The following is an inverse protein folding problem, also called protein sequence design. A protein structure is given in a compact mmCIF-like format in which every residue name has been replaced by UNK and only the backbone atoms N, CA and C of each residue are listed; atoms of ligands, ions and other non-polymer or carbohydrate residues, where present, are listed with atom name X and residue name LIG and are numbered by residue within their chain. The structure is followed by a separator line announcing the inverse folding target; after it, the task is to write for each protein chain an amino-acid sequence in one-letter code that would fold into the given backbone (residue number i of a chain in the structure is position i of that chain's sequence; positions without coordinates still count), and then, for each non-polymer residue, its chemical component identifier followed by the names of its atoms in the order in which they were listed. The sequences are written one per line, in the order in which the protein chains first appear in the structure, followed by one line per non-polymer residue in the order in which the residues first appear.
data_IF_681743174069
#
_entry.id   IF_681743174069
#
_cell.length_a   1.000
_cell.length_b   1.000
_cell.length_c   1.000
_cell.angle_alpha   90.00
_cell.angle_beta   90.00
_cell.angle_gamma   90.00
#
_symmetry.space_group_name_H-M   'P 1'
#
loop_
_entity.id
_entity.type
_entity.pdbx_description
1 polymer ?
#
# COMPACT_ATOMS: atom_id res chain seq x y z
N UNK A 1 -4.25 15.47 2.24
CA UNK A 1 -3.78 14.57 2.92
C UNK A 1 -4.08 14.25 4.66
N UNK A 2 -4.46 13.26 5.45
CA UNK A 2 -5.14 13.00 6.80
C UNK A 2 -4.50 11.77 7.21
N UNK A 3 -3.76 11.79 8.10
CA UNK A 3 -2.94 11.02 8.83
C UNK A 3 -3.95 10.30 9.86
N UNK A 4 -3.88 9.05 9.86
CA UNK A 4 -4.46 7.86 10.29
C UNK A 4 -3.89 7.78 11.71
N UNK A 5 -3.83 8.28 13.30
CA UNK A 5 -3.52 7.81 14.14
C UNK A 5 -3.58 6.54 14.55
N UNK A 6 -4.49 5.59 14.35
CA UNK A 6 -5.10 4.06 14.96
C UNK A 6 -4.68 3.23 14.22
N UNK A 7 -3.82 3.16 13.33
CA UNK A 7 -2.83 2.51 12.59
C UNK A 7 -1.97 1.34 13.66
N UNK A 8 -2.35 0.53 13.54
CA UNK A 8 -1.93 -0.71 14.33
C UNK A 8 -0.70 -0.95 13.89
N UNK A 9 -0.60 -1.70 12.74
CA UNK A 9 0.67 -1.91 11.94
C UNK A 9 1.84 -1.41 11.05
N UNK A 10 1.00 0.28 11.01
CA UNK A 10 1.84 1.14 9.61
C UNK A 10 1.30 2.29 10.39
N UNK A 11 2.55 3.69 10.00
CA UNK A 11 1.33 4.93 9.82
C UNK A 11 0.43 4.61 8.43
N UNK A 12 -0.49 5.06 8.62
CA UNK A 12 -1.24 5.23 7.49
C UNK A 12 -1.84 6.93 7.11
N UNK A 13 -2.49 7.20 5.86
CA UNK A 13 -2.56 8.31 5.47
C UNK A 13 -3.93 8.29 4.65
N UNK A 14 -4.71 8.65 4.68
CA UNK A 14 -5.74 9.24 3.37
C UNK A 14 -4.95 10.20 2.52
N UNK A 15 -5.08 9.90 1.02
CA UNK A 15 -4.60 10.70 0.15
C UNK A 15 -6.25 10.74 -0.52
N UNK A 16 -6.20 12.02 -0.42
CA UNK A 16 -7.34 12.74 -1.91
C UNK A 16 -7.06 13.45 -2.55
N UNK A 17 -7.05 13.05 -4.04
CA UNK A 17 -6.68 13.57 -5.35
C UNK A 17 -8.17 13.78 -6.28
N UNK A 18 -8.08 14.24 -7.44
CA UNK A 18 -9.09 14.69 -8.43
C UNK A 18 -9.36 13.52 -8.78
N UNK A 19 -8.49 12.57 -9.28
CA UNK A 19 -8.84 11.06 -9.50
C UNK A 19 -9.12 9.79 -8.14
N UNK A 20 -9.43 10.72 -7.21
CA UNK A 20 -10.29 9.76 -6.22
C UNK A 20 -9.58 9.86 -5.20
N UNK A 21 -9.50 8.59 -4.04
CA UNK A 21 -9.20 8.42 -2.51
C UNK A 21 -8.10 7.26 -2.36
N UNK A 22 -7.05 7.06 -2.24
CA UNK A 22 -6.36 6.34 -1.56
C UNK A 22 -5.62 6.45 -0.19
N UNK A 23 -5.23 5.09 0.37
CA UNK A 23 -4.61 4.72 1.23
C UNK A 23 -3.18 4.58 1.17
N UNK A 24 -2.35 5.50 1.67
CA UNK A 24 -0.92 5.79 1.86
C UNK A 24 -0.55 5.11 3.39
N UNK A 25 0.67 3.97 3.21
CA UNK A 25 0.83 3.01 3.86
C UNK A 25 2.37 3.15 4.16
N UNK A 26 3.30 3.85 5.44
CA UNK A 26 4.30 3.51 5.51
C UNK A 26 4.71 2.31 6.39
N UNK A 27 5.78 1.56 5.61
CA UNK A 27 5.64 -0.01 6.66
C UNK A 27 6.71 0.50 7.57
N UNK A 28 6.48 -0.27 9.39
CA UNK A 28 7.27 -0.11 10.39
C UNK A 28 8.18 -1.72 10.12
N UNK A 29 7.21 -2.99 10.62
CA UNK A 29 7.81 -3.64 11.35
C UNK A 29 7.57 -4.73 10.53
N UNK A 30 7.61 -4.91 9.31
CA UNK A 30 6.92 -5.78 8.51
C UNK A 30 8.78 -6.28 7.09
N UNK A 31 9.28 -6.93 7.02
CA UNK A 31 10.42 -7.08 6.04
C UNK A 31 9.73 -6.78 4.60
N UNK A 32 10.42 -5.99 4.21
CA UNK A 32 9.30 -5.30 2.80
C UNK A 32 9.97 -6.48 1.44
N UNK A 33 10.17 -7.60 1.38
CA UNK A 33 10.42 -8.75 0.60
C UNK A 33 8.81 -9.49 1.31
N UNK A 34 8.41 -9.47 2.07
CA UNK A 34 6.70 -9.83 2.66
C UNK A 34 5.49 -9.23 2.09
N UNK A 35 6.09 -7.83 2.38
CA UNK A 35 5.50 -7.06 2.28
C UNK A 35 5.19 -7.37 0.69
N UNK A 36 5.93 -6.87 -0.68
CA UNK A 36 5.82 -7.15 -1.62
C UNK A 36 5.26 -8.52 -2.38
N UNK A 37 5.53 -9.63 -1.81
CA UNK A 37 4.69 -10.65 -2.00
C UNK A 37 3.24 -10.79 -1.27
N UNK A 38 3.22 -10.59 -0.36
CA UNK A 38 1.62 -9.72 0.10
C UNK A 38 0.61 -9.08 -0.80
N UNK A 39 1.45 -8.19 -1.29
CA UNK A 39 0.92 -7.16 -2.07
C UNK A 39 0.46 -7.89 -3.21
N UNK A 40 1.21 -8.50 -4.26
CA UNK A 40 1.09 -9.23 -4.97
C UNK A 40 -0.34 -10.11 -5.10
N UNK A 41 -0.12 -10.81 -4.00
CA UNK A 41 -1.52 -11.72 -3.84
C UNK A 41 -2.54 -10.87 -3.85
N UNK A 42 -2.81 -10.07 -2.93
CA UNK A 42 -3.77 -9.16 -3.35
C UNK A 42 -4.22 -8.60 -4.46
N UNK A 43 -2.99 -8.29 -5.34
CA UNK A 43 -3.46 -8.05 -7.15
C UNK A 43 -3.89 -9.24 -7.86
N UNK A 44 -3.81 -10.41 -7.23
CA UNK A 44 -4.17 -11.96 -7.70
C UNK A 44 -5.42 -12.02 -7.37
N UNK A 45 -5.83 -12.02 -5.97
CA UNK A 45 -6.80 -12.16 -5.47
C UNK A 45 -8.22 -10.83 -6.32
N UNK A 46 -8.02 -9.41 -5.98
CA UNK A 46 -8.64 -8.74 -6.63
C UNK A 46 -9.08 -8.66 -8.43
N UNK A 47 -7.88 -9.60 -9.64
CA UNK A 47 -8.19 -10.12 -10.35
C UNK A 47 -9.09 -10.89 -9.93
N UNK A 48 -9.16 -11.89 -9.52
CA UNK A 48 -10.10 -13.33 -9.06
C UNK A 48 -11.32 -12.60 -8.18
N UNK A 49 -11.36 -11.49 -8.61
CA UNK A 49 -12.62 -11.21 -8.15
C UNK A 49 -13.49 -10.48 -6.50
N UNK A 50 -12.11 -11.29 -5.95
CA UNK A 50 -12.12 -11.09 -4.46
C UNK A 50 -12.48 -9.70 -3.56
N UNK A 51 -12.93 -8.95 -3.04
CA UNK A 51 -13.27 -7.72 -2.76
C UNK A 51 -12.58 -6.97 -1.62
N UNK A 52 -10.84 -7.36 -2.39
CA UNK A 52 -9.80 -6.36 -1.45
C UNK A 52 -9.19 -5.61 -2.30
N UNK A 53 -9.05 -4.69 -1.92
CA UNK A 53 -8.05 -3.55 -2.06
C UNK A 53 -6.53 -4.09 -2.97
N UNK A 54 -6.26 -3.58 -4.13
CA UNK A 54 -5.48 -3.98 -5.08
C UNK A 54 -4.40 -3.11 -4.91
N UNK A 55 -2.87 -2.92 -4.52
CA UNK A 55 -2.05 -1.98 -4.57
C UNK A 55 -2.33 -1.19 -5.76
N UNK A 56 -2.32 0.14 -5.29
CA UNK A 56 -1.73 0.97 -6.92
C UNK A 56 -0.35 0.94 -6.71
N UNK A 57 0.18 0.24 -7.90
CA UNK A 57 1.48 0.04 -8.66
C UNK A 57 2.43 1.08 -8.74
N UNK A 58 3.95 1.30 -9.04
CA UNK A 58 4.95 2.45 -9.60
C UNK A 58 4.46 2.49 -10.53
N UNK A 59 5.66 3.18 -11.20
CA UNK A 59 5.96 3.28 -12.71
C UNK A 59 6.69 2.31 -13.34
N UNK A 60 7.54 1.50 -11.91
CA UNK A 60 8.45 0.73 -12.41
C UNK A 60 7.44 -0.72 -11.91
N UNK A 61 6.53 -0.67 -12.03
CA UNK A 61 5.42 -1.98 -11.23
C UNK A 61 5.54 -2.83 -10.13
N UNK A 62 6.42 -2.02 -9.76
CA UNK A 62 6.16 -2.22 -7.94
C UNK A 62 5.34 -1.97 -7.03
N UNK A 63 4.69 -2.61 -6.30
CA UNK A 63 3.77 -2.46 -4.83
C UNK A 63 4.11 -1.63 -3.85
N UNK A 64 5.83 -1.22 -3.50
CA UNK A 64 5.96 -1.00 -3.16
C UNK A 64 7.30 0.13 -3.29
N UNK A 65 7.27 1.32 -2.89
CA UNK A 65 8.36 2.07 -3.22
C UNK A 65 9.60 2.59 -1.84
N UNK A 66 10.43 2.54 -2.12
CA UNK A 66 11.56 2.96 -0.72
C UNK A 66 12.11 4.27 -1.34
N UNK A 67 11.73 5.52 -0.11
CA UNK A 67 11.66 6.76 0.25
C UNK A 67 12.74 7.14 0.91
N UNK A 68 13.85 7.25 0.90
CA UNK A 68 15.07 7.86 1.34
C UNK A 68 15.76 6.12 2.16
N UNK A 69 15.49 6.65 3.60
CA UNK A 69 15.34 5.46 5.05
C UNK A 69 13.95 4.67 4.88
N UNK A 70 12.89 5.00 4.45
CA UNK A 70 11.75 4.39 4.41
C UNK A 70 11.08 3.75 3.60
N UNK A 71 10.46 2.75 3.98
CA UNK A 71 9.31 1.85 2.68
C UNK A 71 7.78 1.93 3.03
#
# INVERSE_FOLDING_TARGET
MAYLAHGLMNRNWQITTTNGRYALKQLLDIPVATARRNLRILTALHEGGVPVCSPLLTRDDAPVVDVGTRV
#
